data_IF_645870718167
#
_entry.id   IF_645870718167
#
_cell.length_a   1.000
_cell.length_b   1.000
_cell.length_c   1.000
_cell.angle_alpha   90.00
_cell.angle_beta   90.00
_cell.angle_gamma   90.00
#
_symmetry.space_group_name_H-M   'P 1'
#
loop_
_entity.id
_entity.type
_entity.pdbx_description
1 polymer ?
#
# COMPACT_ATOMS: atom_id res chain seq x y z
N UNK A 1 27.18 6.80 16.70
CA UNK A 1 26.81 5.95 15.17
C UNK A 1 26.67 7.12 14.32
N UNK A 2 27.56 7.34 13.56
CA UNK A 2 27.62 8.39 12.56
C UNK A 2 27.02 8.10 10.92
N UNK A 3 25.95 8.57 10.24
CA UNK A 3 25.47 8.72 9.08
C UNK A 3 27.00 9.55 8.02
N UNK A 4 27.16 9.00 7.14
CA UNK A 4 28.63 9.17 6.38
C UNK A 4 27.30 9.25 4.75
N UNK A 5 26.71 8.60 4.00
CA UNK A 5 26.05 8.53 2.51
C UNK A 5 24.93 7.48 2.46
N UNK A 6 23.83 7.82 2.05
CA UNK A 6 22.79 7.31 1.77
C UNK A 6 22.34 7.34 -0.39
N UNK A 7 22.47 6.49 -0.74
CA UNK A 7 22.04 5.47 -1.59
C UNK A 7 20.61 5.47 -1.50
N UNK A 8 19.66 5.56 -2.41
CA UNK A 8 18.54 4.96 -2.58
C UNK A 8 18.04 4.42 -3.68
N UNK A 9 17.56 3.79 -4.38
CA UNK A 9 17.24 3.42 -5.76
C UNK A 9 15.84 3.10 -6.12
N UNK A 10 15.59 3.32 -6.59
CA UNK A 10 13.85 3.24 -7.51
C UNK A 10 14.13 3.21 -9.15
N UNK A 11 14.02 2.03 -9.16
CA UNK A 11 14.17 1.31 -10.78
C UNK A 11 15.27 1.56 -11.74
N UNK A 12 14.95 3.03 -12.55
CA UNK A 12 15.87 3.74 -13.29
C UNK A 12 16.75 4.89 -12.73
N UNK A 13 16.07 5.19 -11.47
CA UNK A 13 15.92 6.41 -10.58
C UNK A 13 17.25 6.21 -9.36
N UNK A 14 18.37 6.73 -8.75
CA UNK A 14 19.16 6.79 -7.96
C UNK A 14 19.18 8.08 -7.12
N UNK A 15 18.94 8.23 -6.02
CA UNK A 15 19.43 9.48 -5.28
C UNK A 15 20.61 8.86 -4.20
N UNK A 16 21.48 10.02 -4.69
CA UNK A 16 22.69 9.89 -3.54
C UNK A 16 22.66 11.30 -2.78
N UNK A 17 22.94 10.82 -1.38
CA UNK A 17 22.89 11.69 -0.44
C UNK A 17 23.91 11.90 0.65
N UNK A 18 24.82 12.76 0.92
CA UNK A 18 26.12 12.87 1.94
C UNK A 18 25.47 13.57 2.98
N UNK A 19 25.88 12.74 4.22
CA UNK A 19 25.87 13.51 5.67
C UNK A 19 26.81 14.13 5.71
N UNK A 20 26.67 15.44 6.31
CA UNK A 20 27.53 16.05 7.22
C UNK A 20 28.05 15.50 8.73
N UNK A 21 29.05 15.59 9.22
CA UNK A 21 29.63 14.45 10.13
C UNK A 21 29.01 15.02 11.68
N UNK A 22 28.52 16.44 11.76
CA UNK A 22 27.99 16.94 12.48
C UNK A 22 26.44 16.97 12.42
N UNK A 23 25.96 17.68 11.88
CA UNK A 23 24.32 18.39 11.18
C UNK A 23 24.23 18.26 10.16
N UNK A 24 23.58 17.92 9.64
CA UNK A 24 22.78 18.34 7.89
C UNK A 24 21.18 18.39 8.29
N UNK A 25 20.62 19.70 7.71
CA UNK A 25 19.70 20.54 7.37
C UNK A 25 19.03 20.35 6.18
N UNK A 26 18.05 19.46 6.03
CA UNK A 26 16.97 19.42 4.90
C UNK A 26 16.28 20.31 5.05
N UNK A 27 16.18 21.03 3.79
CA UNK A 27 15.32 22.02 3.49
C UNK A 27 14.56 21.99 1.97
N UNK A 28 13.22 22.93 1.80
CA UNK A 28 12.98 22.31 -0.09
C UNK A 28 12.00 21.25 0.36
N UNK A 29 11.96 20.28 1.23
CA UNK A 29 11.02 19.25 1.01
C UNK A 29 9.82 19.38 1.61
N UNK A 30 8.67 18.39 1.02
CA UNK A 30 7.44 18.53 1.99
C UNK A 30 7.49 17.53 3.14
N UNK A 31 6.57 17.97 4.33
CA UNK A 31 6.19 17.29 5.49
C UNK A 31 6.43 15.88 5.17
N UNK A 32 5.34 15.24 4.08
CA UNK A 32 5.46 13.45 3.96
C UNK A 32 7.17 13.07 3.21
N UNK A 33 7.39 14.09 2.26
CA UNK A 33 9.02 13.48 2.02
C UNK A 33 9.93 13.55 2.97
N UNK A 34 9.79 14.62 4.09
CA UNK A 34 10.66 14.18 5.23
C UNK A 34 10.83 13.10 5.81
N UNK A 35 9.21 12.66 6.19
CA UNK A 35 9.13 11.52 6.89
C UNK A 35 9.69 10.39 5.77
N UNK A 36 9.27 9.73 4.75
CA UNK A 36 9.67 8.80 3.84
C UNK A 36 11.43 8.93 3.63
N UNK A 37 11.79 10.30 3.86
CA UNK A 37 13.23 10.01 3.84
C UNK A 37 13.83 9.44 5.08
N UNK A 38 13.15 10.22 5.97
CA UNK A 38 13.42 9.21 7.44
C UNK A 38 13.18 7.76 7.40
N UNK A 39 12.37 7.59 7.02
CA UNK A 39 11.87 6.40 7.16
C UNK A 39 12.62 5.16 6.18
N UNK A 40 13.44 5.64 5.03
CA UNK A 40 14.45 5.34 4.18
C UNK A 40 16.33 4.79 4.97
N UNK A 41 16.22 5.87 5.37
CA UNK A 41 17.58 5.89 6.68
C UNK A 41 17.15 4.61 7.85
N UNK A 42 15.81 4.69 8.05
CA UNK A 42 15.74 3.43 9.00
C UNK A 42 16.12 2.26 8.58
N UNK A 43 14.87 1.90 7.01
CA UNK A 43 14.77 0.74 6.87
C UNK A 43 15.90 0.27 6.47
N UNK A 44 17.28 1.42 6.17
CA UNK A 44 18.44 0.73 5.55
C UNK A 44 18.89 0.04 6.70
N UNK A 45 19.00 0.60 7.98
CA UNK A 45 19.44 0.33 9.38
C UNK A 45 18.40 -0.61 10.04
N UNK A 46 17.58 -1.14 10.07
CA UNK A 46 16.71 -1.55 10.99
C UNK A 46 15.51 -2.33 9.50
N UNK A 47 15.55 -2.90 8.67
CA UNK A 47 14.54 -3.60 8.02
C UNK A 47 14.97 -4.63 6.93
N UNK A 48 13.73 -5.19 6.15
CA UNK A 48 13.92 -6.06 4.96
C UNK A 48 13.44 -5.11 3.62
N UNK A 49 13.44 -3.73 3.13
CA UNK A 49 12.89 -3.13 2.62
C UNK A 49 14.14 -3.03 0.90
N UNK A 50 13.95 -3.38 0.17
CA UNK A 50 15.50 -3.62 -0.67
C UNK A 50 15.37 -2.13 -1.38
N UNK A 51 16.22 -1.62 -1.96
CA UNK A 51 16.57 -0.45 -2.98
C UNK A 51 17.79 0.84 -2.28
N UNK A 52 18.32 0.30 -1.10
CA UNK A 52 18.85 1.20 0.12
C UNK A 52 19.90 0.78 0.17
N UNK A 53 21.08 2.09 0.37
CA UNK A 53 21.99 1.10 0.92
C UNK A 53 23.15 2.62 1.25
N UNK A 54 23.72 2.56 2.50
CA UNK A 54 23.78 3.15 3.70
C UNK A 54 24.77 3.35 4.45
N UNK A 55 26.34 3.67 4.37
CA UNK A 55 27.80 3.80 4.61
C UNK A 55 27.27 4.32 5.64
N UNK A 56 28.31 3.89 6.82
CA UNK A 56 28.10 4.56 8.17
C UNK A 56 29.36 4.41 8.92
N UNK A 57 29.46 5.20 9.86
CA UNK A 57 30.72 4.56 11.00
C UNK A 57 29.69 4.39 12.34
N UNK A 58 30.01 3.06 12.79
CA UNK A 58 29.42 2.88 14.19
C UNK A 58 30.59 1.45 14.75
N UNK A 59 30.68 2.10 16.06
CA UNK A 59 31.35 1.09 17.10
C UNK A 59 33.39 0.82 16.58
N UNK A 60 33.78 1.82 15.43
CA UNK A 60 34.67 2.36 15.41
C UNK A 60 35.34 1.77 14.29
N UNK A 61 34.27 1.07 13.68
CA UNK A 61 34.47 0.44 12.18
C UNK A 61 33.59 1.22 10.89
N UNK A 62 33.84 1.18 9.62
CA UNK A 62 33.45 1.75 8.58
C UNK A 62 32.44 0.40 8.25
N UNK A 63 31.03 0.61 8.40
CA UNK A 63 30.39 -0.20 7.95
C UNK A 63 29.44 0.32 6.75
N UNK A 64 29.19 -0.38 5.51
CA UNK A 64 28.22 -0.29 4.54
C UNK A 64 27.55 -1.88 4.30
N UNK A 65 26.20 -0.91 4.55
CA UNK A 65 24.60 -1.68 4.42
C UNK A 65 24.07 -1.80 2.94
N UNK A 66 23.93 -3.09 2.58
CA UNK A 66 23.73 -3.49 1.06
C UNK A 66 22.48 -3.68 1.12
N UNK A 67 21.05 -2.93 0.88
CA UNK A 67 19.91 -4.00 0.36
C UNK A 67 19.63 -3.71 -1.25
N UNK A 68 20.04 -4.72 -1.73
CA UNK A 68 19.91 -4.55 -2.95
C UNK A 68 18.47 -4.99 -3.64
N UNK A 69 17.79 -4.51 -4.62
CA UNK A 69 16.46 -5.23 -5.11
C UNK A 69 16.72 -6.62 -5.46
N UNK A 70 17.75 -7.01 -5.68
CA UNK A 70 17.95 -8.60 -5.48
C UNK A 70 19.23 -8.79 -5.02
N UNK A 71 19.04 -10.01 -4.47
CA UNK A 71 19.92 -10.90 -3.69
C UNK A 71 19.52 -10.54 -2.09
N UNK A 72 21.01 -11.16 -1.48
CA UNK A 72 20.47 -11.21 0.02
C UNK A 72 21.03 -9.68 0.42
N UNK A 73 20.48 -8.95 1.74
CA UNK A 73 20.79 -7.65 2.27
C UNK A 73 21.84 -8.17 3.05
N UNK A 74 23.11 -7.53 3.07
CA UNK A 74 24.26 -7.61 3.74
C UNK A 74 25.01 -6.46 4.75
N UNK A 75 25.49 -6.41 5.41
CA UNK A 75 26.44 -5.38 6.08
C UNK A 75 28.09 -5.98 5.92
N UNK A 76 28.60 -4.70 5.52
CA UNK A 76 30.27 -4.90 5.04
C UNK A 76 31.10 -3.71 5.91
N UNK A 77 31.95 -4.54 6.86
CA UNK A 77 32.80 -3.77 7.64
C UNK A 77 34.03 -3.41 6.07
N UNK A 78 33.93 -2.01 5.61
CA UNK A 78 34.57 -1.53 5.06
C UNK A 78 36.60 -1.68 5.13
N UNK A 79 36.96 -1.43 6.05
CA UNK A 79 38.06 -1.42 6.88
C UNK A 79 38.62 -2.60 6.44
N UNK A 80 37.67 -3.69 6.82
CA UNK A 80 38.40 -5.33 6.77
C UNK A 80 37.53 -6.11 5.59
N UNK A 81 37.22 -5.33 4.82
CA UNK A 81 36.31 -5.78 3.48
C UNK A 81 35.21 -7.24 3.76
N UNK A 82 34.83 -7.23 5.01
CA UNK A 82 34.52 -8.44 5.51
C UNK A 82 33.06 -8.29 5.47
N UNK A 83 32.48 -9.16 5.55
CA UNK A 83 30.75 -9.94 5.36
C UNK A 83 30.69 -10.15 6.99
N UNK A 84 30.21 -8.64 7.73
CA UNK A 84 29.62 -8.89 9.50
C UNK A 84 28.14 -8.61 9.57
N UNK A 85 27.34 -9.61 8.40
CA UNK A 85 26.00 -9.39 8.71
C UNK A 85 25.40 -10.20 9.70
N UNK A 86 25.86 -11.29 9.97
CA UNK A 86 25.96 -12.26 10.97
C UNK A 86 25.78 -11.39 12.55
N UNK A 87 26.66 -10.60 12.39
CA UNK A 87 26.90 -10.26 13.86
C UNK A 87 25.94 -9.24 13.86
N UNK A 88 24.76 -8.60 13.14
CA UNK A 88 24.29 -7.61 13.10
C UNK A 88 22.56 -8.55 12.57
N UNK A 89 22.40 -9.24 13.25
CA UNK A 89 21.19 -10.31 13.13
C UNK A 89 20.35 -10.14 14.16
N UNK A 90 19.35 -9.48 14.06
CA UNK A 90 18.13 -9.71 15.56
C UNK A 90 17.96 -11.01 15.58
N UNK A 91 17.22 -11.40 16.69
CA UNK A 91 16.03 -12.40 17.27
C UNK A 91 15.30 -13.35 15.84
N UNK A 92 14.27 -11.87 15.05
CA UNK A 92 13.82 -12.59 13.86
C UNK A 92 14.92 -13.11 12.61
N UNK A 93 16.18 -12.62 12.68
CA UNK A 93 16.75 -13.16 11.41
C UNK A 93 17.03 -12.14 10.32
N UNK A 94 16.65 -11.12 10.75
CA UNK A 94 16.76 -9.77 10.37
C UNK A 94 18.25 -9.03 10.38
N UNK A 95 18.54 -8.18 9.14
CA UNK A 95 19.50 -7.21 10.23
C UNK A 95 18.66 -5.89 10.84
N UNK A 96 19.81 -5.31 11.93
CA UNK A 96 19.09 -4.54 13.12
C UNK A 96 20.12 -4.10 13.32
N UNK A 97 21.07 -2.64 12.63
CA UNK A 97 22.10 -2.17 13.73
C UNK A 97 21.53 -1.01 14.43
N UNK A 98 20.17 -1.10 14.90
CA UNK A 98 20.10 -0.51 16.27
C UNK A 98 20.40 -1.55 17.88
N UNK A 99 19.70 -2.73 17.74
CA UNK A 99 20.20 -3.76 18.42
C UNK A 99 21.62 -3.67 19.18
N UNK A 100 22.32 -3.42 17.91
CA UNK A 100 23.74 -3.26 18.89
C UNK A 100 24.02 -1.73 19.52
N UNK A 101 23.49 -0.91 19.16
CA UNK A 101 23.39 0.33 19.92
C UNK A 101 22.33 0.43 20.92
N UNK A 102 21.36 -0.30 21.58
CA UNK A 102 20.47 -0.54 22.12
C UNK A 102 19.64 0.36 21.98
N UNK A 103 18.87 0.91 20.78
CA UNK A 103 18.09 1.75 20.17
C UNK A 103 16.99 0.84 19.84
N UNK A 104 15.80 1.21 19.81
CA UNK A 104 14.51 1.20 19.85
C UNK A 104 14.27 1.52 18.17
N UNK A 105 13.11 0.74 17.49
CA UNK A 105 12.83 1.37 16.13
C UNK A 105 12.03 2.85 16.46
N UNK A 106 11.56 2.74 17.77
CA UNK A 106 10.44 3.64 17.55
C UNK A 106 11.31 4.93 18.16
N UNK A 107 12.86 4.52 19.37
CA UNK A 107 13.32 5.90 19.40
C UNK A 107 14.24 6.43 18.58
N UNK A 108 14.44 5.21 17.46
CA UNK A 108 15.53 5.75 16.08
C UNK A 108 14.73 6.58 15.49
N UNK A 109 13.62 6.44 15.28
CA UNK A 109 12.32 6.91 14.63
C UNK A 109 12.59 8.42 14.86
N UNK A 110 12.33 8.80 16.39
CA UNK A 110 12.47 10.14 17.05
C UNK A 110 13.78 10.81 17.17
N UNK A 111 14.86 10.06 16.81
CA UNK A 111 15.96 10.28 16.87
C UNK A 111 16.31 10.91 15.71
N UNK A 112 16.40 10.28 14.55
CA UNK A 112 16.42 10.55 13.27
C UNK A 112 15.72 12.11 12.57
N UNK A 113 14.44 12.10 13.65
CA UNK A 113 13.39 13.60 13.05
C UNK A 113 13.46 14.30 14.23
N UNK A 114 14.29 15.37 14.23
CA UNK A 114 14.30 16.27 15.11
C UNK A 114 13.90 17.44 14.15
N UNK A 115 13.01 18.28 14.83
CA UNK A 115 12.19 19.35 14.55
C UNK A 115 11.90 20.01 15.30
N UNK A 116 11.48 21.52 14.69
CA UNK A 116 10.65 22.20 16.01
C UNK A 116 10.22 22.10 17.19
N UNK A 117 9.20 20.89 16.92
CA UNK A 117 8.43 20.59 18.05
C UNK A 117 9.29 19.81 18.79
N UNK A 118 10.62 19.33 18.72
CA UNK A 118 11.39 18.53 19.83
C UNK A 118 12.38 19.95 20.39
N UNK A 119 12.29 21.07 19.61
CA UNK A 119 13.37 22.42 20.27
C UNK A 119 12.49 22.73 21.35
N UNK A 120 12.22 22.28 22.33
CA UNK A 120 11.49 22.88 23.51
C UNK A 120 12.99 23.65 24.43
N UNK A 121 12.91 24.70 24.64
CA UNK A 121 13.52 25.31 25.85
C UNK A 121 13.50 24.25 26.99
N UNK A 122 15.06 24.17 27.79
CA UNK A 122 14.45 23.65 29.20
C UNK A 122 13.67 24.30 30.02
N UNK A 123 13.63 25.72 30.22
CA UNK A 123 12.21 26.62 30.65
C UNK A 123 11.26 25.98 30.48
N UNK A 124 10.77 25.51 29.17
CA UNK A 124 9.73 25.46 28.43
C UNK A 124 9.18 24.31 28.92
N UNK A 125 10.43 23.07 28.88
CA UNK A 125 9.71 21.78 29.40
C UNK A 125 9.73 21.27 31.07
N UNK A 126 10.52 22.43 31.70
CA UNK A 126 9.85 22.26 33.06
C UNK A 126 8.25 22.81 33.12
N UNK A 127 7.96 23.92 33.09
CA UNK A 127 6.64 24.32 32.70
C UNK A 127 5.95 23.75 32.06
N UNK A 128 5.79 22.95 31.08
CA UNK A 128 4.89 21.51 30.77
C UNK A 128 4.89 20.52 32.19
N UNK A 129 5.89 20.20 32.37
CA UNK A 129 6.05 19.24 32.91
C UNK A 129 5.16 19.77 34.73
N UNK A 130 5.33 20.69 35.38
CA UNK A 130 4.84 21.80 36.13
C UNK A 130 3.12 21.66 35.95
N UNK A 131 2.84 22.30 34.78
CA UNK A 131 1.30 22.53 34.54
C UNK A 131 0.53 20.48 34.47
N UNK A 132 1.67 19.61 33.57
CA UNK A 132 0.94 18.74 33.14
C UNK A 132 0.76 17.75 34.97
N UNK A 133 1.87 18.05 35.51
CA UNK A 133 1.56 17.32 37.05
C UNK A 133 0.31 17.94 37.89
N UNK A 134 -0.16 19.05 37.60
CA UNK A 134 -1.09 20.22 38.50
C UNK A 134 -2.78 19.46 37.29
N UNK A 135 -2.30 18.96 36.35
CA UNK A 135 -3.76 18.33 36.11
C UNK A 135 -4.29 17.17 36.52
N UNK A 136 -5.41 16.83 36.38
CA UNK A 136 -5.88 15.53 37.03
C UNK A 136 -5.39 14.76 36.24
N UNK A 137 -4.43 13.62 37.17
CA UNK A 137 -3.60 12.27 36.62
C UNK A 137 -4.61 11.51 35.73
N UNK A 138 -5.76 11.10 36.56
CA UNK A 138 -6.49 9.99 35.49
C UNK A 138 -7.18 10.15 34.01
N UNK A 139 -7.33 11.49 34.40
CA UNK A 139 -8.64 12.27 33.26
C UNK A 139 -7.25 12.54 32.09
N UNK A 140 -5.80 12.76 32.27
CA UNK A 140 -5.02 12.95 31.70
C UNK A 140 -4.29 11.92 31.23
N UNK A 141 -3.72 10.59 31.29
CA UNK A 141 -3.31 10.07 31.08
C UNK A 141 -4.54 8.55 29.81
N UNK A 142 -5.68 8.51 30.83
CA UNK A 142 -7.15 8.23 30.20
C UNK A 142 -6.93 8.91 28.23
N UNK A 143 -6.66 10.32 28.71
CA UNK A 143 -7.40 11.10 27.26
C UNK A 143 -5.89 11.00 26.55
N UNK A 144 -4.68 10.69 26.86
CA UNK A 144 -2.93 10.48 26.15
C UNK A 144 -3.57 9.04 25.23
N UNK A 145 -3.68 7.95 26.45
CA UNK A 145 -3.96 6.72 25.70
C UNK A 145 -5.23 6.61 24.74
N UNK A 146 -5.85 7.27 24.56
CA UNK A 146 -6.80 7.71 23.55
C UNK A 146 -6.85 8.45 22.39
N UNK A 147 -5.84 9.22 22.20
CA UNK A 147 -4.99 9.59 21.34
C UNK A 147 -4.16 8.96 20.53
N UNK A 148 -3.32 8.03 21.54
CA UNK A 148 -2.47 7.23 20.78
C UNK A 148 -2.75 6.05 20.05
N UNK A 149 -4.28 5.70 20.69
CA UNK A 149 -5.21 4.58 20.19
C UNK A 149 -5.49 5.19 19.04
N UNK A 150 -6.54 6.22 18.66
CA UNK A 150 -7.01 7.18 17.33
C UNK A 150 -5.99 7.26 16.44
N UNK A 151 -4.29 7.80 17.07
CA UNK A 151 -3.19 7.93 15.65
C UNK A 151 -3.32 6.51 14.80
N UNK A 152 -2.96 5.48 15.93
CA UNK A 152 -2.72 3.97 15.43
C UNK A 152 -3.87 3.67 14.42
N UNK A 153 -4.94 4.13 14.77
CA UNK A 153 -6.13 3.50 13.66
C UNK A 153 -6.54 4.52 12.11
N UNK A 154 -5.69 5.59 12.38
CA UNK A 154 -5.34 6.66 11.50
C UNK A 154 -4.49 5.89 10.41
N UNK A 155 -3.16 5.98 11.13
CA UNK A 155 -2.06 4.94 10.17
C UNK A 155 -2.46 4.09 9.25
N UNK A 156 -2.91 2.69 10.46
CA UNK A 156 -3.82 1.97 10.05
C UNK A 156 -4.62 1.92 8.62
N UNK A 157 -5.76 2.97 9.08
CA UNK A 157 -6.55 2.69 7.60
C UNK A 157 -5.77 4.10 6.51
N UNK A 158 -5.13 5.00 6.90
CA UNK A 158 -4.00 5.86 5.75
C UNK A 158 -3.30 4.25 4.55
N UNK A 159 -2.48 3.29 5.60
CA UNK A 159 -1.89 2.12 4.90
C UNK A 159 -2.16 1.08 3.64
N UNK A 160 -3.93 1.41 4.04
CA UNK A 160 -4.68 0.42 3.40
C UNK A 160 -5.45 1.34 1.83
N UNK A 161 -5.13 2.33 2.04
CA UNK A 161 -5.88 3.36 1.14
C UNK A 161 -4.86 2.88 -0.12
N UNK A 162 -4.60 2.21 -1.33
CA UNK A 162 -4.00 1.98 -2.67
C UNK A 162 -4.05 2.05 -3.59
N UNK A 163 -5.70 2.54 -3.95
CA UNK A 163 -6.36 2.29 -4.87
C UNK A 163 -5.69 2.71 -6.68
N UNK A 164 -4.60 1.96 -7.33
CA UNK A 164 -4.46 2.98 -8.23
C UNK A 164 -5.32 3.46 -9.19
N UNK A 165 -4.94 4.59 -9.97
CA UNK A 165 -5.43 5.06 -11.02
C UNK A 165 -5.18 4.33 -12.31
N UNK A 166 -3.99 3.30 -12.09
CA UNK A 166 -3.53 2.75 -13.04
C UNK A 166 -3.67 1.53 -13.88
N UNK A 167 -5.25 1.13 -13.26
CA UNK A 167 -6.04 0.17 -13.80
C UNK A 167 -7.18 0.26 -14.72
N UNK A 168 -7.31 1.61 -14.55
CA UNK A 168 -8.45 2.55 -15.63
C UNK A 168 -8.46 1.89 -17.16
N UNK A 169 -6.80 2.17 -17.93
CA UNK A 169 -6.92 1.49 -19.40
C UNK A 169 -7.13 0.04 -19.05
N UNK A 170 -6.37 -0.86 -18.47
CA UNK A 170 -6.95 -2.51 -18.57
C UNK A 170 -8.42 -2.59 -18.26
N UNK A 171 -9.40 -1.98 -17.63
CA UNK A 171 -10.09 -2.24 -17.00
C UNK A 171 -11.18 -1.98 -18.53
N UNK A 172 -10.91 -0.50 -19.12
CA UNK A 172 -11.48 -0.16 -20.68
C UNK A 172 -11.38 -1.37 -21.38
N UNK A 173 -10.16 -1.62 -22.07
CA UNK A 173 -9.73 -2.58 -22.78
C UNK A 173 -10.53 -4.38 -22.35
N UNK A 174 -10.67 -4.59 -21.35
CA UNK A 174 -11.53 -5.84 -20.88
C UNK A 174 -12.79 -5.39 -21.06
N UNK A 175 -13.68 -4.67 -20.95
CA UNK A 175 -14.87 -4.16 -21.04
C UNK A 175 -15.30 -4.05 -22.75
N UNK A 176 -14.50 -3.70 -23.42
CA UNK A 176 -14.69 -3.56 -25.06
C UNK A 176 -14.18 -5.12 -25.64
N UNK A 177 -13.67 -5.86 -25.26
CA UNK A 177 -13.43 -7.08 -25.81
C UNK A 177 -14.79 -7.71 -25.11
N UNK A 178 -15.22 -7.83 -23.66
CA UNK A 178 -16.61 -8.76 -23.59
C UNK A 178 -17.49 -7.84 -24.41
N UNK A 179 -17.97 -6.66 -24.73
CA UNK A 179 -19.16 -5.65 -25.52
C UNK A 179 -19.01 -6.75 -26.62
N UNK A 180 -17.61 -6.85 -27.93
CA UNK A 180 -17.36 -7.80 -28.52
C UNK A 180 -17.67 -8.84 -28.93
N UNK A 181 -17.91 -9.80 -27.71
CA UNK A 181 -18.40 -11.25 -27.44
C UNK A 181 -19.64 -11.03 -27.67
N UNK A 182 -20.03 -10.52 -26.33
CA UNK A 182 -21.89 -10.40 -25.99
C UNK A 182 -22.29 -9.92 -27.71
N UNK A 183 -21.98 -8.65 -28.28
CA UNK A 183 -22.48 -8.54 -29.88
C UNK A 183 -22.43 -9.95 -30.89
N UNK A 184 -20.97 -10.64 -31.19
CA UNK A 184 -20.95 -11.92 -31.59
C UNK A 184 -21.99 -12.97 -31.56
N UNK A 185 -22.21 -12.95 -30.23
CA UNK A 185 -23.05 -14.26 -29.56
C UNK A 185 -24.42 -13.73 -30.04
N UNK A 186 -25.00 -12.86 -29.59
CA UNK A 186 -26.04 -12.16 -30.44
C UNK A 186 -26.68 -12.25 -31.68
N UNK A 187 -25.57 -12.08 -32.11
CA UNK A 187 -25.35 -11.87 -33.94
C UNK A 187 -25.48 -13.41 -34.67
N UNK A 188 -24.99 -14.55 -33.94
CA UNK A 188 -25.12 -15.99 -34.02
C UNK A 188 -26.03 -16.39 -33.78
N UNK A 189 -27.06 -15.83 -32.80
CA UNK A 189 -28.15 -16.39 -31.96
C UNK A 189 -29.39 -16.30 -32.79
N UNK A 190 -29.41 -14.93 -33.53
CA UNK A 190 -30.10 -14.46 -34.48
C UNK A 190 -29.67 -14.97 -36.17
N UNK A 191 -28.93 -15.55 -36.26
CA UNK A 191 -28.74 -15.95 -37.60
C UNK A 191 -28.70 -17.19 -37.34
N UNK A 192 -28.22 -18.48 -36.38
CA UNK A 192 -28.42 -19.65 -36.21
C UNK A 192 -29.94 -20.05 -37.13
N UNK A 193 -30.99 -19.54 -36.53
CA UNK A 193 -32.13 -20.26 -37.08
C UNK A 193 -32.37 -20.22 -38.48
N UNK A 194 -32.35 -18.90 -39.15
CA UNK A 194 -32.16 -18.85 -40.07
C UNK A 194 -30.95 -19.78 -41.10
N UNK A 195 -30.07 -19.51 -40.98
CA UNK A 195 -28.98 -20.73 -41.53
C UNK A 195 -29.60 -22.19 -41.69
N UNK A 196 -29.78 -22.13 -40.18
CA UNK A 196 -30.29 -23.67 -39.83
C UNK A 196 -31.61 -23.97 -40.75
N UNK A 197 -32.87 -23.45 -40.82
CA UNK A 197 -33.71 -23.19 -41.70
C UNK A 197 -33.43 -23.22 -43.46
N UNK A 198 -32.55 -22.34 -43.93
CA UNK A 198 -32.03 -22.33 -45.09
C UNK A 198 -31.15 -23.78 -45.15
N UNK A 199 -30.69 -24.30 -44.56
CA UNK A 199 -29.78 -25.26 -44.52
C UNK A 199 -30.51 -26.42 -44.69
N UNK A 200 -31.44 -26.67 -44.28
CA UNK A 200 -32.19 -28.01 -43.79
C UNK A 200 -33.54 -28.06 -45.19
N UNK A 201 -33.74 -26.50 -45.67
CA UNK A 201 -34.80 -26.72 -46.54
C UNK A 201 -33.90 -26.70 -47.90
N UNK A 202 -32.42 -26.55 -47.70
CA UNK A 202 -31.86 -26.56 -49.23
C UNK A 202 -31.26 -28.15 -49.07
N UNK A 203 -30.86 -28.70 -48.24
CA UNK A 203 -30.67 -29.95 -48.09
C UNK A 203 -31.59 -31.26 -48.76
N UNK A 204 -33.13 -30.96 -47.83
CA UNK A 204 -34.17 -31.76 -48.20
C UNK A 204 -34.87 -31.68 -49.85
N UNK A 205 -34.57 -29.85 -50.38
CA UNK A 205 -35.09 -30.10 -51.99
C UNK A 205 -34.26 -30.85 -52.61
N UNK A 206 -32.62 -30.84 -52.19
CA UNK A 206 -31.67 -31.40 -52.83
C UNK A 206 -31.73 -32.69 -52.97
N UNK A 207 -32.75 -33.44 -51.83
CA UNK A 207 -32.63 -35.07 -51.92
C UNK A 207 -34.20 -35.31 -52.38
N UNK A 208 -35.01 -34.30 -52.51
CA UNK A 208 -36.48 -34.78 -53.15
C UNK A 208 -36.16 -33.96 -55.09
N UNK A 209 -34.69 -33.39 -55.13
CA UNK A 209 -34.88 -33.21 -57.01
C UNK A 209 -33.64 -34.66 -57.55
N UNK A 210 -33.21 -35.39 -56.70
CA UNK A 210 -32.03 -36.23 -56.79
C UNK A 210 -33.21 -37.31 -57.54
N UNK A 211 -33.95 -37.64 -56.62
CA UNK A 211 -35.08 -39.02 -56.74
C UNK A 211 -36.22 -38.43 -57.80
N UNK A 212 -36.27 -37.24 -58.40
CA UNK A 212 -36.91 -36.97 -59.25
C UNK A 212 -36.79 -36.84 -61.15
N UNK A 213 -35.70 -35.87 -61.27
CA UNK A 213 -35.61 -35.22 -62.45
C UNK A 213 -33.64 -35.66 -62.74
N UNK A 214 -33.38 -36.19 -61.40
CA UNK A 214 -31.73 -36.63 -61.69
C UNK A 214 -30.99 -35.63 -61.34
N UNK A 215 -29.47 -35.96 -61.72
CA UNK A 215 -28.16 -35.28 -60.47
C UNK A 215 -28.39 -33.67 -60.93
N UNK A 216 -28.91 -33.14 -62.07
CA UNK A 216 -28.44 -32.20 -62.33
C UNK A 216 -29.39 -30.71 -61.92
N UNK A 217 -30.47 -30.90 -61.43
CA UNK A 217 -31.59 -30.30 -60.87
C UNK A 217 -31.61 -30.30 -59.14
N UNK A 218 -30.42 -31.14 -58.86
CA UNK A 218 -30.27 -30.84 -57.60
C UNK A 218 -29.04 -29.98 -56.82
N UNK A 219 -28.41 -29.30 -57.93
CA UNK A 219 -27.33 -28.13 -58.10
C UNK A 219 -27.74 -26.92 -57.03
N UNK A 220 -29.02 -26.87 -57.61
CA UNK A 220 -29.19 -25.16 -56.71
C UNK A 220 -29.51 -25.46 -55.20
N UNK A 221 -29.95 -26.63 -55.23
CA UNK A 221 -30.54 -26.43 -53.75
C UNK A 221 -29.46 -26.99 -52.63
N UNK A 222 -28.55 -27.53 -53.26
CA UNK A 222 -27.25 -27.75 -52.90
C UNK A 222 -26.28 -26.84 -52.60
N UNK A 223 -26.26 -25.60 -53.24
CA UNK A 223 -25.40 -24.86 -52.92
C UNK A 223 -26.43 -23.43 -52.06
N UNK A 224 -27.70 -23.79 -52.05
CA UNK A 224 -28.21 -23.36 -50.60
C UNK A 224 -28.13 -23.71 -49.15
N UNK A 225 -27.77 -25.28 -49.03
CA UNK A 225 -27.70 -26.21 -48.41
C UNK A 225 -26.11 -25.61 -47.89
N UNK A 226 -24.93 -25.40 -48.30
CA UNK A 226 -24.06 -25.17 -48.60
C UNK A 226 -23.80 -23.60 -47.75
N UNK A 227 -24.95 -22.39 -48.65
CA UNK A 227 -24.66 -21.69 -48.12
C UNK A 227 -25.11 -21.02 -46.60
N UNK A 228 -26.13 -21.91 -46.43
CA UNK A 228 -26.33 -21.34 -44.90
C UNK A 228 -25.55 -22.53 -43.66
N UNK A 229 -24.91 -23.51 -44.28
CA UNK A 229 -24.07 -24.12 -43.48
C UNK A 229 -22.52 -23.47 -43.42
N UNK A 230 -22.45 -22.71 -44.40
CA UNK A 230 -20.65 -22.12 -44.75
C UNK A 230 -21.42 -20.51 -43.40
N UNK A 231 -22.72 -20.23 -43.49
CA UNK A 231 -23.12 -18.59 -42.82
C UNK A 231 -22.66 -19.37 -41.36
N UNK A 232 -23.20 -20.21 -41.00
CA UNK A 232 -23.34 -20.69 -39.43
C UNK A 232 -22.14 -21.12 -39.11
N UNK A 233 -20.89 -21.20 -39.70
CA UNK A 233 -19.67 -21.39 -39.60
C UNK A 233 -18.97 -20.48 -39.64
N UNK A 234 -19.38 -19.67 -40.44
CA UNK A 234 -18.21 -18.14 -40.07
C UNK A 234 -18.67 -17.22 -38.58
N UNK A 235 -19.78 -17.42 -38.32
CA UNK A 235 -20.21 -16.70 -37.15
C UNK A 235 -20.41 -17.43 -36.11
N UNK A 236 -20.14 -18.69 -35.98
CA UNK A 236 -19.47 -19.74 -34.90
C UNK A 236 -18.09 -18.93 -34.69
N UNK A 237 -16.97 -19.22 -35.83
CA UNK A 237 -15.79 -18.59 -36.22
C UNK A 237 -15.84 -17.48 -35.23
N UNK A 238 -16.99 -16.24 -35.33
CA UNK A 238 -16.74 -15.40 -35.23
C UNK A 238 -16.77 -15.40 -33.92
N UNK A 239 -17.51 -15.88 -32.80
CA UNK A 239 -17.54 -15.79 -31.63
C UNK A 239 -16.52 -16.39 -30.93
N UNK A 240 -15.49 -17.65 -31.51
CA UNK A 240 -14.59 -18.09 -30.76
C UNK A 240 -13.50 -17.42 -31.15
N UNK A 241 -13.29 -16.54 -32.24
CA UNK A 241 -11.95 -15.39 -32.38
C UNK A 241 -12.28 -14.31 -31.35
N UNK A 242 -13.48 -13.73 -30.97
CA UNK A 242 -13.85 -13.40 -30.07
C UNK A 242 -13.93 -13.51 -28.32
N UNK A 243 -14.31 -14.60 -27.88
CA UNK A 243 -13.78 -15.24 -26.93
C UNK A 243 -12.55 -15.58 -26.68
N UNK A 244 -11.86 -15.31 -27.44
CA UNK A 244 -10.33 -15.86 -27.47
C UNK A 244 -9.44 -14.63 -27.13
N UNK A 245 -10.18 -13.35 -27.67
CA UNK A 245 -9.82 -11.92 -27.46
C UNK A 245 -9.12 -11.27 -26.18
N UNK A 246 -10.82 -11.86 -25.67
CA UNK A 246 -11.70 -11.48 -24.47
C UNK A 246 -10.63 -12.24 -23.36
N UNK A 247 -10.21 -13.68 -23.32
CA UNK A 247 -9.60 -14.66 -22.68
C UNK A 247 -7.97 -14.08 -22.29
N UNK A 248 -7.60 -13.60 -23.58
CA UNK A 248 -6.12 -12.86 -23.51
C UNK A 248 -6.23 -12.05 -22.88
N UNK A 249 -6.80 -10.66 -22.93
CA UNK A 249 -7.27 -9.56 -22.20
C UNK A 249 -7.56 -10.19 -20.90
N UNK A 250 -8.52 -10.71 -20.37
CA UNK A 250 -8.38 -11.15 -18.95
C UNK A 250 -7.32 -12.12 -18.65
N UNK A 251 -6.39 -13.13 -18.97
CA UNK A 251 -4.92 -13.66 -18.74
C UNK A 251 -4.08 -12.78 -18.29
N UNK A 252 -4.13 -10.89 -19.62
CA UNK A 252 -3.26 -10.25 -18.79
C UNK A 252 -3.11 -9.73 -17.45
N UNK A 253 -4.65 -9.12 -17.45
CA UNK A 253 -4.88 -8.65 -15.91
C UNK A 253 -5.34 -10.20 -14.86
N UNK A 254 -4.69 -10.89 -14.98
CA UNK A 254 -4.64 -11.89 -13.93
C UNK A 254 -6.09 -13.02 -13.75
N UNK A 255 -6.86 -12.57 -14.60
CA UNK A 255 -8.13 -13.07 -14.46
C UNK A 255 -8.56 -14.40 -15.91
N UNK A 256 -9.00 -15.17 -15.26
CA UNK A 256 -9.61 -16.55 -16.05
C UNK A 256 -11.16 -16.38 -16.56
N UNK A 257 -11.67 -15.54 -15.82
CA UNK A 257 -12.97 -15.25 -16.32
C UNK A 257 -13.60 -13.73 -16.02
N UNK A 258 -14.26 -13.22 -16.79
CA UNK A 258 -15.15 -12.17 -16.69
C UNK A 258 -15.55 -11.82 -15.44
N UNK A 259 -16.54 -13.00 -15.30
CA UNK A 259 -18.08 -13.00 -13.99
C UNK A 259 -16.67 -12.76 -12.31
N UNK A 260 -15.49 -13.56 -12.55
CA UNK A 260 -14.86 -13.46 -11.46
C UNK A 260 -14.02 -11.92 -11.33
N UNK A 261 -13.58 -11.67 -12.38
CA UNK A 261 -13.53 -10.12 -12.77
C UNK A 261 -13.81 -9.05 -11.92
N UNK A 262 -15.35 -9.21 -12.44
CA UNK A 262 -16.09 -8.57 -12.10
C UNK A 262 -16.86 -8.49 -10.79
N UNK A 263 -16.66 -9.59 -9.94
CA UNK A 263 -16.84 -9.74 -8.34
C UNK A 263 -15.76 -9.30 -7.79
N UNK A 264 -14.78 -9.92 -8.14
CA UNK A 264 -13.12 -8.89 -7.36
C UNK A 264 -13.19 -7.08 -7.66
N UNK A 265 -13.73 -6.95 -8.55
CA UNK A 265 -13.74 -5.30 -9.25
C UNK A 265 -14.77 -5.00 -8.18
N UNK A 266 -16.13 -5.52 -8.07
CA UNK A 266 -17.25 -4.59 -6.99
C UNK A 266 -16.74 -5.03 -5.72
N UNK A 267 -16.22 -6.30 -5.35
CA UNK A 267 -15.54 -6.11 -4.14
C UNK A 267 -14.23 -5.11 -3.97
N UNK A 268 -13.62 -4.73 -4.73
CA UNK A 268 -12.37 -4.07 -4.62
C UNK A 268 -13.21 -2.41 -4.39
N UNK A 269 -14.37 -2.27 -4.93
CA UNK A 269 -15.28 -0.85 -5.06
C UNK A 269 -15.63 -0.97 -2.96
N UNK A 270 -16.19 -1.82 -3.03
CA UNK A 270 -16.73 -1.87 -1.58
C UNK A 270 -15.91 -1.39 -0.90
N UNK A 271 -14.72 -2.65 -0.95
CA UNK A 271 -13.47 -2.41 -0.05
C UNK A 271 -12.95 -0.64 -0.16
N UNK A 272 -12.80 -0.30 -1.04
CA UNK A 272 -12.39 1.03 -1.25
C UNK A 272 -13.64 1.83 -0.62
N UNK A 273 -14.70 1.96 -0.84
CA UNK A 273 -15.03 2.88 0.14
C UNK A 273 -15.47 2.61 1.15
N UNK A 274 -15.38 1.40 1.92
CA UNK A 274 -15.63 0.33 3.30
C UNK A 274 -13.92 1.28 3.87
N UNK A 275 -12.79 1.38 3.11
CA UNK A 275 -11.48 1.86 3.39
C UNK A 275 -12.12 3.54 3.93
N UNK A 276 -12.40 4.03 2.79
CA UNK A 276 -11.94 5.31 2.50
C UNK A 276 -13.05 6.14 3.62
N UNK A 277 -14.18 5.48 4.20
CA UNK A 277 -15.32 5.58 5.19
C UNK A 277 -14.81 5.31 6.64
N UNK A 278 -13.81 4.25 6.76
CA UNK A 278 -13.11 3.93 7.81
C UNK A 278 -12.13 4.80 8.08
N UNK A 279 -10.84 5.68 7.18
CA UNK A 279 -10.08 6.74 7.25
C UNK A 279 -10.75 7.64 7.48
N UNK A 280 -11.95 8.52 7.32
CA UNK A 280 -12.60 8.98 7.59
C UNK A 280 -13.31 9.03 9.11
N UNK A 281 -13.71 7.75 9.76
CA UNK A 281 -13.78 7.95 10.77
C UNK A 281 -12.75 8.17 11.78
N UNK A 282 -11.89 7.63 11.55
CA UNK A 282 -10.04 7.26 12.32
C UNK A 282 -10.22 8.96 11.93
N UNK A 283 -10.18 9.93 11.26
CA UNK A 283 -9.39 10.93 11.20
C UNK A 283 -10.75 11.87 12.32
N UNK A 284 -11.82 11.65 11.89
CA UNK A 284 -12.72 12.40 13.01
C UNK A 284 -12.41 12.00 14.33
N UNK A 285 -12.14 10.76 14.59
CA UNK A 285 -11.84 10.53 16.02
C UNK A 285 -10.65 10.97 16.88
N UNK A 286 -9.84 10.94 15.63
CA UNK A 286 -8.23 11.62 16.37
C UNK A 286 -8.09 13.20 16.43
N UNK A 287 -9.64 13.67 15.41
CA UNK A 287 -9.79 15.12 15.89
C UNK A 287 -10.26 15.37 17.17
N UNK A 288 -11.69 15.03 17.29
CA UNK A 288 -11.77 14.61 18.64
C UNK A 288 -10.98 14.18 19.73
N UNK A 289 -9.87 13.04 19.56
CA UNK A 289 -9.26 13.22 20.94
C UNK A 289 -8.29 13.74 21.06
N UNK A 290 -7.53 14.77 19.77
CA UNK A 290 -6.78 15.73 20.22
C UNK A 290 -7.56 17.39 20.73
N UNK A 291 -8.92 17.48 20.40
CA UNK A 291 -9.47 18.08 20.73
C UNK A 291 -9.54 17.98 22.40
N UNK A 292 -9.93 17.06 23.16
CA UNK A 292 -10.11 16.49 24.38
C UNK A 292 -8.90 16.57 25.13
N UNK A 293 -7.82 16.11 24.35
CA UNK A 293 -5.95 16.65 25.48
C UNK A 293 -5.98 18.01 25.28
N UNK A 294 -5.78 18.89 24.52
CA UNK A 294 -6.18 20.52 24.78
C UNK A 294 -6.99 20.84 25.50
N UNK A 295 -8.16 20.24 25.47
CA UNK A 295 -8.96 20.21 27.07
C UNK A 295 -8.05 20.38 28.48
N UNK A 296 -7.65 18.98 28.52
CA UNK A 296 -6.90 18.15 29.69
C UNK A 296 -5.35 18.81 29.95
N UNK A 297 -4.58 18.72 28.67
CA UNK A 297 -3.58 18.96 28.93
C UNK A 297 -3.00 20.22 28.27
N UNK A 298 -3.89 21.25 27.81
CA UNK A 298 -3.59 23.00 27.41
C UNK A 298 -2.48 22.36 26.06
N UNK A 299 -1.67 23.69 26.12
CA UNK A 299 -0.84 23.46 25.08
C UNK A 299 0.34 22.63 24.69
N UNK A 300 -0.09 21.23 25.54
CA UNK A 300 1.47 20.67 26.03
C UNK A 300 1.34 19.89 24.61
N UNK A 301 2.49 19.45 24.17
CA UNK A 301 2.63 17.99 23.01
C UNK A 301 2.00 16.86 23.46
N UNK A 302 1.13 16.47 23.36
CA UNK A 302 1.09 14.83 23.65
C UNK A 302 2.38 14.17 23.81
N UNK A 303 3.50 14.01 22.34
CA UNK A 303 4.60 13.55 22.28
C UNK A 303 5.40 13.91 23.48
N UNK A 304 5.34 14.69 24.15
CA UNK A 304 6.06 15.49 24.99
C UNK A 304 5.71 14.60 26.24
N UNK A 305 4.53 14.86 26.77
CA UNK A 305 3.94 14.07 27.64
C UNK A 305 3.91 12.66 28.17
N UNK A 306 4.31 11.77 27.16
CA UNK A 306 3.93 10.59 26.78
C UNK A 306 5.64 10.22 27.48
N UNK A 307 6.57 11.18 26.50
CA UNK A 307 7.82 10.98 27.06
C UNK A 307 8.28 11.10 28.57
N UNK A 308 7.79 12.04 29.25
CA UNK A 308 8.35 12.66 30.48
C UNK A 308 6.99 11.99 31.23
N UNK A 309 6.97 10.98 31.00
CA UNK A 309 5.56 10.26 31.97
C UNK A 309 5.67 10.16 33.50
N UNK A 310 7.05 9.72 33.63
CA UNK A 310 7.28 9.41 34.85
C UNK A 310 7.63 10.67 35.74
N UNK A 311 8.60 11.56 34.94
CA UNK A 311 8.65 12.83 35.76
C UNK A 311 7.18 13.61 35.92
N UNK A 312 6.54 13.44 35.37
CA UNK A 312 5.22 14.20 35.65
C UNK A 312 4.47 13.61 36.58
N UNK A 313 4.66 12.22 36.66
CA UNK A 313 3.75 11.72 37.48
C UNK A 313 4.55 11.67 39.09
N UNK A 314 5.72 11.82 39.22
CA UNK A 314 6.93 12.05 40.35
C UNK A 314 6.19 13.36 40.38
N UNK A 315 6.66 14.99 39.88
CA UNK A 315 5.92 16.08 39.53
C UNK A 315 4.68 15.98 40.23
N UNK A 316 3.32 15.30 40.19
CA UNK A 316 2.25 15.18 40.59
C UNK A 316 2.20 14.59 42.06
N UNK A 317 2.59 13.87 42.13
CA UNK A 317 3.13 13.03 43.58
C UNK A 317 3.32 14.15 44.83
N UNK A 318 4.84 15.09 44.53
CA UNK A 318 5.24 15.84 44.83
C UNK A 318 3.83 17.22 45.19
N UNK A 319 2.94 17.35 43.92
CA UNK A 319 2.32 18.57 44.35
C UNK A 319 1.31 18.38 45.32
N UNK A 320 0.84 17.06 45.33
CA UNK A 320 -0.45 16.32 45.71
C UNK A 320 0.22 16.09 47.79
N UNK A 321 1.54 16.22 47.86
CA UNK A 321 2.29 15.92 49.00
C UNK A 321 2.08 17.16 49.89
N UNK A 322 2.48 18.18 48.74
CA UNK A 322 2.61 19.80 49.46
C UNK A 322 1.27 20.43 49.68
N UNK A 323 -0.05 20.03 48.84
CA UNK A 323 -1.46 20.75 48.59
C UNK A 323 -1.76 19.84 50.22
N UNK A 324 -2.16 18.36 50.75
CA UNK A 324 -2.32 18.51 51.96
C UNK A 324 -1.62 18.69 53.07
N UNK A 325 -0.20 19.35 53.18
CA UNK A 325 0.24 19.91 54.15
C UNK A 325 0.15 21.22 54.52
N UNK A 326 -0.89 21.85 53.30
CA UNK A 326 -1.71 23.39 53.47
C UNK A 326 -2.66 23.23 54.10
N UNK A 327 -3.29 22.51 54.33
CA UNK A 327 -4.75 22.11 54.73
C UNK A 327 -4.92 21.67 55.88
N UNK A 328 -3.70 21.46 56.75
CA UNK A 328 -4.20 20.77 58.63
C UNK A 328 -4.00 22.20 59.67
N UNK A 329 -5.03 22.54 59.84
CA UNK A 329 -4.86 23.72 61.31
C UNK A 329 -4.18 23.49 62.64
#
# INVERSE_FOLDING_TARGET
MRLERLVIGSGEHTLSADFHPDLTVVRGLSPSTREALAGEVIDALAGARPGVHLELHAGGRSLTVFRPETGRHRVIDTDSVRDVTDEHLGPNGEIDLFAAAGVDRALARRTIRFTRDDLVPEQESDAWIARLAAADQEALWDTAMRCRASERLLEQASAGGGVSVDDAPIVREIEERHAALVAATDSYERVRLIALTIGTIGALGAVGMTNLDGGPAALPFLLVALFGLALGLRFRRSVDDAAKAERNVLRQAGADDYATFHYERVSALLDSDHERRAFMRAVGDHRRAMAAWTQVAGPAPLPFALEHEDEVRAAAELHAAFGDRSGAP
#
